data_IF_724303476633
#
_entry.id   IF_724303476633
#
_cell.length_a   1.000
_cell.length_b   1.000
_cell.length_c   1.000
_cell.angle_alpha   90.00
_cell.angle_beta   90.00
_cell.angle_gamma   90.00
#
_symmetry.space_group_name_H-M   'P 1'
#
loop_
_entity.id
_entity.type
_entity.pdbx_description
1 polymer ?
#
# COMPACT_ATOMS: atom_id res chain seq x y z
N UNK A 1 7.01 2.27 -14.90
CA UNK A 1 7.42 1.93 -14.03
C UNK A 1 7.39 1.52 -13.07
N UNK A 2 6.28 0.66 -12.33
CA UNK A 2 5.75 0.02 -11.28
C UNK A 2 7.12 0.54 -9.93
N UNK A 3 7.57 0.96 -9.14
CA UNK A 3 8.59 0.82 -8.09
C UNK A 3 7.41 0.46 -6.84
N UNK A 4 8.44 -1.10 -7.01
CA UNK A 4 7.74 -1.59 -5.87
C UNK A 4 9.31 -1.20 -4.40
N UNK A 5 8.09 -1.97 -3.56
CA UNK A 5 8.84 -1.49 -2.43
C UNK A 5 10.26 -2.63 -2.49
N UNK A 6 10.13 -3.72 -2.95
CA UNK A 6 11.36 -5.00 -3.23
C UNK A 6 12.54 -4.26 -3.71
N UNK A 7 12.03 -3.65 -5.03
CA UNK A 7 12.88 -2.89 -6.02
C UNK A 7 13.53 -2.24 -5.27
N UNK A 8 13.30 -0.79 -4.15
CA UNK A 8 13.79 0.04 -3.92
C UNK A 8 14.85 -0.24 -3.09
N UNK A 9 15.25 -1.64 -2.58
CA UNK A 9 16.38 -1.99 -1.80
C UNK A 9 17.45 -2.53 -2.64
N UNK A 10 16.98 -3.03 -4.31
CA UNK A 10 17.91 -3.37 -5.31
C UNK A 10 18.84 -2.14 -5.47
N UNK A 11 17.98 -1.04 -5.70
CA UNK A 11 18.32 0.47 -6.30
C UNK A 11 17.92 1.61 -5.49
N UNK A 12 18.57 2.01 -4.49
CA UNK A 12 17.85 2.71 -3.72
C UNK A 12 17.99 4.36 -3.86
N UNK A 13 18.95 4.15 -4.67
CA UNK A 13 19.42 5.86 -4.98
C UNK A 13 18.31 5.95 -6.42
N UNK A 14 18.45 5.49 -6.94
CA UNK A 14 17.42 5.62 -8.45
C UNK A 14 16.02 5.61 -7.69
N UNK A 15 15.44 4.91 -6.85
CA UNK A 15 14.15 4.72 -6.07
C UNK A 15 13.74 6.27 -5.41
N UNK A 16 14.55 6.54 -4.62
CA UNK A 16 14.62 7.85 -4.09
C UNK A 16 14.31 8.94 -4.88
N UNK A 17 15.35 9.24 -5.64
CA UNK A 17 15.62 10.03 -6.93
C UNK A 17 13.98 10.51 -7.51
N UNK A 18 13.80 9.08 -7.98
CA UNK A 18 12.51 9.25 -9.18
C UNK A 18 11.24 9.64 -8.37
N UNK A 19 10.78 8.92 -6.80
CA UNK A 19 9.57 9.66 -5.71
C UNK A 19 10.01 10.69 -5.71
N UNK A 20 10.97 11.58 -5.18
CA UNK A 20 11.49 12.88 -4.91
C UNK A 20 11.03 13.65 -5.78
N UNK A 21 11.77 13.38 -7.09
CA UNK A 21 11.38 14.17 -8.41
C UNK A 21 10.18 14.37 -9.51
N UNK A 22 9.17 13.22 -9.36
CA UNK A 22 8.04 13.44 -9.68
C UNK A 22 6.78 14.51 -8.81
N UNK A 23 7.20 14.03 -7.55
CA UNK A 23 6.15 15.48 -6.80
C UNK A 23 7.04 16.51 -6.44
N UNK A 24 8.19 17.09 -6.70
CA UNK A 24 8.81 17.91 -6.27
C UNK A 24 8.51 19.05 -8.15
N UNK A 25 8.72 18.28 -8.99
CA UNK A 25 8.61 19.10 -9.91
C UNK A 25 7.22 19.61 -10.30
N UNK A 26 6.81 18.96 -9.86
CA UNK A 26 5.01 19.61 -10.19
C UNK A 26 4.60 20.46 -9.31
N UNK A 27 4.88 20.14 -7.84
CA UNK A 27 4.91 21.12 -7.17
C UNK A 27 5.21 22.66 -7.51
N UNK A 28 6.52 22.34 -7.95
CA UNK A 28 7.53 23.49 -8.49
C UNK A 28 6.82 24.54 -9.75
N UNK A 29 6.29 23.79 -10.41
CA UNK A 29 5.35 24.43 -11.62
C UNK A 29 4.13 24.97 -11.22
N UNK A 30 3.38 24.05 -9.97
CA UNK A 30 2.29 24.75 -9.83
C UNK A 30 2.25 26.05 -8.70
N UNK A 31 3.65 25.92 -8.35
CA UNK A 31 3.96 27.09 -7.34
C UNK A 31 4.41 28.24 -8.35
N UNK A 32 5.57 27.80 -9.02
CA UNK A 32 5.84 29.23 -10.06
C UNK A 32 4.87 29.39 -11.15
N UNK A 33 3.94 28.92 -11.25
CA UNK A 33 2.50 29.34 -12.12
C UNK A 33 1.82 29.71 -11.12
N UNK A 34 1.40 30.09 -10.35
CA UNK A 34 0.92 30.18 -9.19
C UNK A 34 -0.99 29.26 -9.82
N UNK A 35 -1.00 28.79 -9.65
CA UNK A 35 -1.53 27.22 -10.15
C UNK A 35 -2.37 26.78 -8.88
N UNK A 36 -3.25 27.28 -8.67
CA UNK A 36 -4.43 26.54 -7.77
C UNK A 36 -5.34 25.46 -8.17
N UNK A 37 -5.25 24.34 -7.82
CA UNK A 37 -5.59 22.60 -8.13
C UNK A 37 -5.62 22.32 -6.50
N UNK A 38 -6.81 21.22 -6.69
CA UNK A 38 -7.19 20.16 -5.65
C UNK A 38 -5.82 19.57 -6.06
N UNK A 39 -5.52 18.88 -4.93
CA UNK A 39 -4.49 18.14 -5.27
C UNK A 39 -4.38 16.66 -4.38
N UNK A 40 -4.35 15.75 -4.85
CA UNK A 40 -3.77 14.61 -4.26
C UNK A 40 -2.67 13.48 -4.21
N UNK A 41 -1.87 13.91 -2.98
CA UNK A 41 -0.89 12.52 -2.79
C UNK A 41 -1.18 10.83 -2.30
N UNK A 42 -0.73 10.01 -3.71
CA UNK A 42 -0.36 8.98 -3.09
C UNK A 42 0.45 8.69 -2.08
N UNK A 43 -0.07 8.59 -0.74
CA UNK A 43 1.05 8.19 0.22
C UNK A 43 0.67 6.55 0.56
N UNK A 44 1.90 5.88 1.81
CA UNK A 44 1.76 4.88 2.09
C UNK A 44 1.76 4.50 3.22
N UNK A 45 0.70 3.35 3.34
CA UNK A 45 1.21 2.43 4.73
C UNK A 45 2.16 1.90 5.31
N UNK A 46 3.47 2.09 4.38
CA UNK A 46 5.28 1.57 4.49
C UNK A 46 5.86 3.18 4.70
N UNK A 47 4.88 3.75 5.17
CA UNK A 47 5.55 4.84 6.16
C UNK A 47 5.58 4.93 7.54
N UNK A 48 4.67 4.39 8.48
CA UNK A 48 4.48 3.92 9.71
C UNK A 48 5.58 2.79 10.15
N UNK A 49 6.04 2.88 11.12
CA UNK A 49 6.83 1.83 12.01
C UNK A 49 6.59 0.36 11.78
N UNK A 50 7.32 -0.15 11.51
CA UNK A 50 6.81 -1.53 11.01
C UNK A 50 6.57 -2.02 12.74
N UNK A 51 7.33 -1.37 14.13
CA UNK A 51 6.62 -1.95 15.27
C UNK A 51 5.43 -1.52 16.08
N UNK A 52 4.41 -1.10 15.21
CA UNK A 52 3.34 -0.59 15.46
C UNK A 52 2.55 -1.48 15.67
N UNK A 53 1.59 -1.34 17.46
CA UNK A 53 0.71 -2.85 17.92
C UNK A 53 -0.93 -1.63 17.74
N UNK A 54 -1.85 -3.00 17.45
CA UNK A 54 -3.24 -2.59 16.84
C UNK A 54 -3.32 -1.57 15.55
N UNK A 55 -4.39 -0.84 15.45
CA UNK A 55 -4.73 0.16 13.98
C UNK A 55 -4.09 0.69 14.16
N UNK A 56 -3.92 1.14 12.88
CA UNK A 56 -3.10 2.40 12.31
C UNK A 56 -3.73 3.16 12.23
N UNK A 57 -3.86 5.05 12.46
CA UNK A 57 -3.85 5.92 11.88
C UNK A 57 -3.07 6.68 11.67
N UNK A 58 -3.75 8.27 11.27
CA UNK A 58 -2.65 9.17 11.04
C UNK A 58 -1.98 9.97 12.11
N UNK A 59 -1.79 9.92 13.45
CA UNK A 59 -1.17 9.82 14.21
C UNK A 59 -0.05 8.93 14.76
N UNK A 60 -0.37 7.97 14.27
CA UNK A 60 0.78 6.92 13.91
C UNK A 60 2.16 7.56 13.92
N UNK A 61 3.13 6.79 14.56
CA UNK A 61 4.46 7.03 14.11
C UNK A 61 5.27 7.26 12.93
N UNK A 62 5.60 7.75 12.44
CA UNK A 62 6.16 7.39 10.99
C UNK A 62 7.41 7.60 11.15
N UNK A 63 7.88 5.99 10.71
CA UNK A 63 9.34 5.55 10.55
C UNK A 63 10.00 4.28 10.19
N UNK A 64 10.22 4.99 8.63
CA UNK A 64 10.07 4.00 7.30
C UNK A 64 11.64 3.16 7.00
N UNK A 65 11.07 2.04 6.80
CA UNK A 65 12.28 1.25 7.05
C UNK A 65 12.73 0.79 5.75
N UNK A 66 12.50 1.11 5.04
CA UNK A 66 12.50 1.19 3.27
C UNK A 66 12.79 2.66 2.69
N UNK A 67 13.59 2.14 1.06
CA UNK A 67 14.37 3.35 0.62
C UNK A 67 12.90 4.01 -0.32
N UNK A 68 11.83 3.44 -0.84
CA UNK A 68 10.64 3.21 -0.83
C UNK A 68 9.85 4.01 -0.10
N UNK A 69 9.95 3.98 1.18
CA UNK A 69 8.89 4.81 2.50
C UNK A 69 9.60 5.84 3.23
N UNK A 70 10.58 5.96 3.15
CA UNK A 70 11.61 7.25 3.20
C UNK A 70 10.96 8.58 2.25
N UNK A 71 11.14 8.11 1.03
CA UNK A 71 11.30 9.26 -0.04
C UNK A 71 9.50 9.16 0.10
N UNK A 72 8.22 8.15 0.32
CA UNK A 72 6.94 8.62 0.59
C UNK A 72 7.20 10.11 1.59
N UNK A 73 7.85 9.17 2.95
CA UNK A 73 7.45 10.64 3.87
C UNK A 73 8.04 11.83 3.44
N UNK A 74 9.34 11.80 3.07
CA UNK A 74 9.54 12.97 2.47
C UNK A 74 8.70 13.90 1.89
N UNK A 75 7.76 13.36 0.69
CA UNK A 75 7.13 13.64 -0.39
C UNK A 75 5.48 14.44 1.16
N UNK A 76 5.46 13.59 1.41
CA UNK A 76 3.74 13.44 2.74
C UNK A 76 4.44 15.06 3.76
N UNK A 77 5.42 14.67 4.24
CA UNK A 77 5.87 16.40 4.92
C UNK A 77 6.26 17.54 4.30
N UNK A 78 6.31 17.40 3.12
CA UNK A 78 6.57 18.34 2.14
C UNK A 78 5.24 18.90 1.73
N UNK A 79 4.12 18.03 1.53
CA UNK A 79 2.74 18.23 1.33
C UNK A 79 2.23 18.57 2.53
N UNK A 80 2.55 18.26 3.91
CA UNK A 80 1.38 18.84 4.86
C UNK A 80 1.94 20.40 5.12
N UNK A 81 3.57 20.65 4.86
CA UNK A 81 3.62 22.15 5.23
C UNK A 81 3.23 23.24 3.58
N UNK A 82 3.36 22.74 2.66
CA UNK A 82 2.50 23.48 1.66
C UNK A 82 0.89 23.78 1.68
N UNK A 83 0.39 22.65 2.36
CA UNK A 83 -1.14 23.30 3.14
C UNK A 83 -1.07 24.44 4.11
N UNK A 84 -0.35 24.53 4.88
CA UNK A 84 -0.28 25.72 5.95
C UNK A 84 0.50 26.60 5.00
N UNK A 85 1.33 26.79 4.42
CA UNK A 85 1.73 27.71 3.50
C UNK A 85 0.82 28.33 2.67
N UNK A 86 0.08 27.39 2.11
CA UNK A 86 -0.15 28.11 0.68
C UNK A 86 -1.86 28.47 0.93
N UNK A 87 -2.45 27.55 1.81
CA UNK A 87 -3.88 27.35 2.18
C UNK A 87 -4.52 26.33 0.72
N UNK A 88 -3.59 25.63 -0.16
CA UNK A 88 -4.23 25.00 -1.25
C UNK A 88 -4.83 23.73 -0.41
N UNK A 89 -6.05 23.31 -1.52
CA UNK A 89 -6.72 22.19 -1.23
C UNK A 89 -5.60 20.92 -1.41
N UNK A 90 -4.95 20.26 -0.64
CA UNK A 90 -3.92 19.31 -0.77
C UNK A 90 -4.23 18.20 0.48
N UNK A 91 -4.55 16.83 -0.19
CA UNK A 91 -4.75 15.45 0.82
C UNK A 91 -3.53 14.64 0.59
N UNK A 92 -3.53 13.87 1.43
CA UNK A 92 -2.67 12.74 1.55
C UNK A 92 -3.17 11.30 1.92
N UNK A 93 -3.37 10.90 0.92
CA UNK A 93 -4.31 9.26 1.40
C UNK A 93 -2.72 8.35 1.90
N UNK A 94 -2.86 7.99 2.36
CA UNK A 94 -2.29 6.79 3.42
C UNK A 94 -2.65 5.37 3.22
N UNK A 95 -2.66 5.13 1.80
CA UNK A 95 -3.02 4.06 1.02
C UNK A 95 -2.87 2.30 1.92
N UNK A 96 -3.48 1.64 2.35
CA UNK A 96 -3.35 0.34 2.98
C UNK A 96 -3.17 -0.44 1.77
N UNK A 97 -3.05 -2.03 2.08
CA UNK A 97 -3.37 -2.34 0.39
C UNK A 97 -5.08 -2.18 0.39
N UNK A 98 -5.02 -2.55 -1.40
CA UNK A 98 -5.60 -2.25 -2.03
C UNK A 98 -5.42 -2.85 -3.62
N UNK A 99 -6.37 -3.55 -4.18
CA UNK A 99 -6.51 -5.15 -4.82
C UNK A 99 -7.01 -4.74 -5.71
N UNK A 100 -7.18 -5.49 -6.96
CA UNK A 100 -8.10 -5.52 -8.25
C UNK A 100 -7.54 -6.42 -9.58
N UNK A 101 -8.44 -6.85 -10.45
CA UNK A 101 -7.96 -7.80 -11.22
C UNK A 101 -6.87 -7.44 -12.21
N UNK A 102 -6.62 -5.79 -12.27
CA UNK A 102 -5.28 -5.33 -12.79
C UNK A 102 -3.79 -5.34 -12.27
N UNK A 103 -4.23 -6.09 -10.75
CA UNK A 103 -3.00 -6.40 -9.97
C UNK A 103 -1.75 -7.22 -10.97
N UNK A 104 -0.19 -6.77 -11.10
CA UNK A 104 0.50 -7.37 -11.54
C UNK A 104 0.86 -8.92 -11.11
N UNK A 105 1.29 -9.91 -11.92
CA UNK A 105 1.44 -11.33 -10.98
C UNK A 105 2.53 -11.51 -9.66
N UNK A 106 3.52 -10.36 -9.41
CA UNK A 106 4.71 -10.44 -8.72
C UNK A 106 3.97 -10.07 -7.33
N UNK A 107 2.79 -9.64 -7.52
CA UNK A 107 2.04 -9.42 -5.86
C UNK A 107 1.14 -10.63 -5.57
N UNK A 108 1.51 -10.36 -4.29
CA UNK A 108 1.07 -11.63 -3.24
C UNK A 108 -0.16 -12.04 -3.78
N UNK A 109 -1.38 -11.43 -4.01
CA UNK A 109 -2.65 -11.74 -4.07
C UNK A 109 -2.47 -12.14 -5.25
N UNK A 110 -2.30 -11.74 -6.55
CA UNK A 110 -2.24 -11.97 -7.99
C UNK A 110 -1.86 -13.54 -7.88
N UNK A 111 -0.30 -13.57 -6.90
CA UNK A 111 0.29 -14.59 -7.29
C UNK A 111 -0.44 -15.91 -6.59
N UNK A 112 -1.24 -15.61 -5.53
CA UNK A 112 -1.89 -16.65 -5.01
C UNK A 112 -2.84 -17.12 -5.77
N UNK A 113 -4.15 -15.99 -6.56
CA UNK A 113 -4.96 -16.69 -7.31
C UNK A 113 -4.37 -17.41 -8.51
N UNK A 114 -3.67 -16.89 -9.45
CA UNK A 114 -3.03 -16.96 -10.42
C UNK A 114 -2.19 -18.73 -10.01
N UNK A 115 -1.73 -19.07 -9.59
CA UNK A 115 -0.90 -20.31 -9.01
C UNK A 115 -1.90 -21.38 -8.76
N UNK A 116 -2.70 -21.15 -7.55
CA UNK A 116 -4.19 -21.71 -7.93
C UNK A 116 -5.28 -22.09 -8.87
N UNK A 117 -4.93 -21.02 -9.74
CA UNK A 117 -5.83 -21.45 -11.02
C UNK A 117 -4.98 -22.45 -11.79
N UNK A 118 -3.51 -22.04 -12.00
CA UNK A 118 -2.57 -23.24 -12.55
C UNK A 118 -2.11 -24.37 -12.16
N UNK A 119 -2.44 -24.80 -10.27
CA UNK A 119 -2.56 -26.16 -10.00
C UNK A 119 -4.02 -26.59 -10.55
N UNK A 120 -5.23 -26.21 -10.62
CA UNK A 120 -6.34 -26.44 -10.99
C UNK A 120 -6.27 -26.67 -12.55
N UNK A 121 -5.56 -25.81 -13.21
CA UNK A 121 -5.48 -27.03 -15.14
C UNK A 121 -4.70 -27.46 -14.84
N UNK A 122 -3.60 -28.43 -13.64
CA UNK A 122 -2.81 -29.35 -13.62
C UNK A 122 -1.43 -28.85 -14.58
N UNK A 123 -1.11 -27.64 -14.36
CA UNK A 123 -0.16 -26.99 -14.67
C UNK A 123 1.44 -26.73 -13.63
N UNK A 124 0.57 -26.35 -12.89
CA UNK A 124 1.94 -25.81 -11.50
C UNK A 124 1.41 -27.20 -10.62
N UNK A 125 2.26 -27.52 -9.57
CA UNK A 125 1.78 -28.31 -8.42
C UNK A 125 2.25 -28.16 -7.00
N UNK A 126 2.66 -26.54 -6.90
CA UNK A 126 2.85 -26.01 -5.50
C UNK A 126 2.78 -24.25 -5.06
N UNK A 127 2.30 -23.86 -4.67
CA UNK A 127 2.34 -22.43 -3.88
C UNK A 127 3.32 -22.29 -2.82
N UNK A 128 4.60 -21.43 -3.24
CA UNK A 128 5.56 -21.18 -2.62
C UNK A 128 5.80 -19.95 -1.68
N UNK A 129 5.14 -19.87 -0.68
CA UNK A 129 4.95 -18.38 -0.13
C UNK A 129 5.67 -18.04 1.27
N UNK A 130 5.96 -17.01 1.69
CA UNK A 130 6.91 -16.42 2.66
C UNK A 130 6.12 -17.05 4.09
N UNK A 131 5.30 -16.73 4.53
CA UNK A 131 4.43 -16.93 5.73
C UNK A 131 2.85 -16.99 5.33
N UNK A 132 2.00 -17.91 6.12
CA UNK A 132 0.58 -17.88 6.56
C UNK A 132 0.00 -16.82 7.44
N UNK A 133 0.35 -16.79 8.25
CA UNK A 133 0.50 -15.56 9.73
C UNK A 133 0.28 -14.59 9.50
N UNK A 134 1.16 -13.56 8.57
CA UNK A 134 0.95 -12.40 8.07
C UNK A 134 -0.43 -11.82 8.15
N UNK A 135 -1.02 -10.59 8.86
CA UNK A 135 -2.04 -10.13 8.64
C UNK A 135 -1.99 -8.73 7.93
N UNK A 136 -3.10 -8.52 6.53
CA UNK A 136 -2.68 -6.88 5.91
C UNK A 136 -4.36 -7.10 6.06
N UNK A 137 -4.39 -5.47 5.75
CA UNK A 137 -5.74 -4.79 5.49
C UNK A 137 -5.76 -4.83 3.85
N UNK A 138 -6.68 -5.64 3.40
CA UNK A 138 -6.93 -5.81 2.04
C UNK A 138 -8.21 -4.90 1.51
N UNK A 139 -8.10 -3.96 0.90
CA UNK A 139 -9.66 -3.52 0.64
C UNK A 139 -9.41 -3.29 -1.22
N UNK A 140 -10.92 -3.37 -1.50
CA UNK A 140 -11.05 -3.13 -3.24
C UNK A 140 -10.24 -1.86 -3.78
N UNK A 141 -9.71 -1.77 -4.60
CA UNK A 141 -9.05 -0.10 -5.39
C UNK A 141 -9.72 0.38 -5.78
N UNK A 142 -11.06 0.23 -6.27
CA UNK A 142 -11.96 0.60 -6.78
C UNK A 142 -13.00 2.05 -5.24
N UNK A 143 -12.85 0.93 -4.23
CA UNK A 143 -13.32 1.61 -3.19
C UNK A 143 -12.00 2.61 -2.88
N UNK A 144 -11.00 2.93 -2.57
CA UNK A 144 -9.90 3.21 -2.45
C UNK A 144 -9.76 4.16 -3.29
N UNK A 145 -10.06 4.31 -4.42
CA UNK A 145 -9.82 5.44 -5.58
C UNK A 145 -11.13 6.43 -5.71
N UNK A 146 -12.47 5.93 -5.06
CA UNK A 146 -13.72 6.69 -4.84
C UNK A 146 -13.23 7.16 -3.23
N UNK A 147 -12.64 6.74 -2.60
CA UNK A 147 -12.56 7.96 -1.52
C UNK A 147 -10.81 9.01 -1.35
N UNK A 148 -10.39 8.63 -2.57
CA UNK A 148 -8.61 9.88 -3.45
C UNK A 148 -10.18 10.36 -3.85
N UNK A 149 -11.34 10.32 -4.45
CA UNK A 149 -11.95 11.19 -5.43
C UNK A 149 -12.62 12.04 -4.92
N UNK A 150 -13.34 11.43 -3.36
CA UNK A 150 -13.93 12.04 -2.46
C UNK A 150 -12.85 13.39 -2.20
N UNK A 151 -11.91 12.46 -1.37
CA UNK A 151 -10.77 13.88 -0.60
C UNK A 151 -10.30 14.58 -1.55
N UNK A 152 -10.34 14.69 -3.07
CA UNK A 152 -9.55 15.44 -3.88
C UNK A 152 -10.79 16.62 -4.05
N UNK A 153 -11.88 16.24 -4.11
CA UNK A 153 -13.03 17.25 -4.24
C UNK A 153 -13.82 17.46 -3.35
N UNK A 154 -13.65 17.33 -2.28
CA UNK A 154 -14.31 18.33 -0.92
C UNK A 154 -13.08 19.35 -0.43
N UNK A 155 -13.92 19.66 0.85
CA UNK A 155 -12.10 20.99 1.61
C UNK A 155 -12.05 20.05 2.32
N UNK A 156 -11.73 18.61 2.38
CA UNK A 156 -10.59 18.10 2.92
C UNK A 156 -8.86 18.35 2.94
N UNK A 157 -8.19 18.27 4.03
CA UNK A 157 -7.12 19.02 3.96
C UNK A 157 -6.31 17.88 5.31
N UNK A 158 -5.00 18.03 4.30
CA UNK A 158 -4.15 16.46 5.52
C UNK A 158 -4.09 15.35 5.14
N UNK A 159 -3.55 14.60 6.35
CA UNK A 159 -3.57 13.23 5.97
C UNK A 159 -4.58 12.61 5.88
N UNK A 160 -5.46 11.59 5.57
CA UNK A 160 -6.22 10.43 5.38
C UNK A 160 -5.58 8.77 5.49
N UNK A 161 -6.10 8.07 6.34
CA UNK A 161 -6.01 6.49 6.08
C UNK A 161 -6.69 5.75 5.35
N UNK A 162 -6.43 5.01 4.51
CA UNK A 162 -7.79 4.40 3.36
C UNK A 162 -7.39 3.35 3.34
N UNK A 163 -8.35 2.67 3.56
CA UNK A 163 -8.03 0.52 4.51
C UNK A 163 -9.10 0.25 4.66
N UNK A 164 -9.66 -1.03 4.97
CA UNK A 164 -10.84 -1.43 5.29
C UNK A 164 -11.25 -1.44 7.13
N UNK A 165 -10.33 -1.08 7.44
CA UNK A 165 -9.77 -1.52 9.28
C UNK A 165 -10.31 -2.61 9.99
N UNK A 166 -10.18 -3.80 8.83
CA UNK A 166 -10.11 -5.00 8.94
C UNK A 166 -8.42 -5.91 8.78
N UNK A 167 -8.14 -7.11 9.57
CA UNK A 167 -6.73 -7.56 8.96
C UNK A 167 -7.13 -8.29 8.40
N UNK A 168 -6.96 -9.17 7.49
CA UNK A 168 -6.89 -10.65 6.96
C UNK A 168 -5.61 -11.41 7.11
N UNK A 169 -5.35 -12.82 7.43
CA UNK A 169 -4.16 -13.32 7.67
C UNK A 169 -4.10 -14.04 6.16
N UNK A 170 -2.86 -14.11 5.95
CA UNK A 170 -2.35 -14.40 4.31
C UNK A 170 -3.37 -15.97 4.33
N UNK A 171 -3.38 -16.75 5.56
CA UNK A 171 -3.61 -17.53 5.63
C UNK A 171 -5.16 -17.82 4.94
N UNK A 172 -6.49 -17.06 5.50
CA UNK A 172 -7.61 -16.61 5.19
C UNK A 172 -7.56 -16.52 3.65
N UNK A 173 -7.01 -15.52 3.20
CA UNK A 173 -6.67 -15.20 1.46
C UNK A 173 -6.09 -16.75 1.01
N UNK A 174 -5.66 -17.47 1.41
CA UNK A 174 -4.91 -19.21 0.67
C UNK A 174 -6.26 -19.87 0.66
N UNK A 175 -7.42 -19.72 1.91
CA UNK A 175 -8.03 -20.64 2.07
C UNK A 175 -9.58 -20.42 0.82
N UNK A 176 -9.61 -19.19 0.80
CA UNK A 176 -10.58 -18.24 0.25
C UNK A 176 -10.46 -18.58 -1.60
N UNK A 177 -9.51 -18.70 -1.75
CA UNK A 177 -9.02 -18.85 -3.28
C UNK A 177 -8.67 -20.34 -3.30
N UNK A 178 -8.19 -21.40 -2.43
CA UNK A 178 -8.12 -22.44 -2.98
C UNK A 178 -9.64 -23.06 -2.98
N UNK A 179 -10.12 -22.76 -1.80
CA UNK A 179 -11.72 -23.42 -1.98
C UNK A 179 -12.67 -22.65 -3.21
N UNK A 180 -11.94 -21.83 -4.03
CA UNK A 180 -12.84 -21.26 -5.25
C UNK A 180 -12.75 -22.53 -5.94
N UNK A 181 -11.60 -22.63 -6.50
CA UNK A 181 -11.30 -23.98 -6.80
C UNK A 181 -11.42 -25.52 -6.46
N UNK A 182 -12.13 -25.85 -5.58
CA UNK A 182 -12.45 -26.91 -5.16
C UNK A 182 -11.13 -27.52 -4.67
N UNK A 183 -9.98 -27.18 -3.97
CA UNK A 183 -8.47 -27.63 -4.07
C UNK A 183 -8.27 -27.40 -2.20
N UNK A 184 -7.83 -28.44 -2.07
CA UNK A 184 -7.27 -28.81 -0.39
C UNK A 184 -5.87 -27.90 -0.53
N UNK A 185 -6.65 -26.79 0.03
CA UNK A 185 -4.36 -25.75 0.31
C UNK A 185 -3.43 -26.37 0.79
N UNK A 186 -3.92 -27.28 1.91
CA UNK A 186 -2.55 -27.86 2.32
C UNK A 186 -1.88 -28.97 1.58
N UNK A 187 -1.82 -29.32 0.67
CA UNK A 187 -1.32 -30.04 -0.04
C UNK A 187 -0.47 -29.51 -1.22
N UNK A 188 -0.72 -28.16 -1.45
CA UNK A 188 -0.24 -27.25 -2.75
C UNK A 188 0.48 -26.23 -1.93
N UNK A 189 0.18 -25.85 -0.85
CA UNK A 189 0.98 -24.74 -0.14
C UNK A 189 2.04 -24.86 0.72
N UNK A 190 3.66 -24.46 0.72
CA UNK A 190 4.47 -24.59 1.25
C UNK A 190 4.76 -22.65 1.52
N UNK A 191 5.20 -23.54 2.91
CA UNK A 191 5.87 -22.12 3.43
C UNK A 191 7.61 -21.93 3.35
N UNK A 192 8.13 -20.57 2.88
CA UNK A 192 9.63 -20.69 2.93
C UNK A 192 9.99 -19.57 3.52
N UNK A 193 10.54 -19.20 4.49
CA UNK A 193 11.01 -17.92 5.68
C UNK A 193 11.65 -17.35 4.74
N UNK A 194 12.30 -18.16 4.12
CA UNK A 194 13.59 -17.02 2.79
C UNK A 194 13.40 -16.26 2.46
N UNK A 195 11.71 -16.19 2.21
CA UNK A 195 11.12 -15.12 1.38
C UNK A 195 10.08 -14.15 1.88
N UNK A 196 10.59 -14.46 3.38
CA UNK A 196 10.16 -13.13 4.53
C UNK A 196 11.21 -12.15 4.27
N UNK A 197 10.37 -10.70 4.15
CA UNK A 197 11.38 -9.47 4.17
C UNK A 197 11.63 -9.46 5.73
N UNK A 198 12.79 -8.42 5.91
CA UNK A 198 13.46 -8.38 6.85
C UNK A 198 12.94 -7.36 7.71
N UNK A 199 12.01 -6.80 8.73
CA UNK A 199 11.41 -5.53 9.31
C UNK A 199 9.86 -5.42 8.89
N UNK A 200 9.77 -6.41 8.06
CA UNK A 200 7.88 -6.58 7.72
C UNK A 200 6.77 -6.83 8.56
N UNK A 201 5.96 -5.95 9.98
CA UNK A 201 5.46 -6.10 10.49
C UNK A 201 4.34 -7.64 10.21
N UNK A 202 4.30 -8.12 11.22
CA UNK A 202 3.25 -9.46 11.45
C UNK A 202 2.12 -9.03 11.31
N UNK A 203 1.19 -8.05 11.36
CA UNK A 203 0.00 -7.20 11.45
C UNK A 203 0.11 -5.63 11.06
N UNK A 204 -0.53 -5.63 10.08
CA UNK A 204 -0.37 -4.06 9.66
C UNK A 204 -2.18 -4.19 9.25
N UNK A 205 -3.01 -2.75 10.16
CA UNK A 205 -4.76 -2.98 9.87
C UNK A 205 -4.41 -1.36 9.78
N UNK A 206 -5.67 -0.70 9.58
CA UNK A 206 -5.46 0.57 9.29
C UNK A 206 -6.64 0.82 10.43
N UNK A 207 -6.93 2.06 10.52
CA UNK A 207 -7.86 3.09 11.35
C UNK A 207 -8.60 3.67 10.50
N UNK A 208 -9.10 3.78 9.42
CA UNK A 208 -9.67 4.73 8.79
C UNK A 208 -10.63 5.83 9.70
N UNK A 209 -11.17 5.88 10.59
CA UNK A 209 -12.39 6.35 11.58
C UNK A 209 -12.47 8.21 10.87
N UNK A 210 -11.26 8.59 10.59
CA UNK A 210 -11.51 9.88 10.72
C UNK A 210 -12.02 10.35 8.71
N UNK A 211 -11.62 9.44 7.72
CA UNK A 211 -12.48 9.69 7.01
C UNK A 211 -14.15 9.54 6.94
N UNK A 212 -14.38 8.74 7.66
CA UNK A 212 -16.13 8.78 7.76
C UNK A 212 -16.88 10.02 8.74
N UNK A 213 -16.24 11.13 9.86
CA UNK A 213 -16.35 12.02 10.54
C UNK A 213 -16.47 13.20 9.17
#
# INVERSE_FOLDING_TARGET
NTILVYDSFNEPKLTEKTILAIFNNLIEVLISKEIKCNFFQASSSEMFSPNLEGKIDESCKLEPNSPYAKAKVSNHKKLLNLIDEHEWNMTSGIMFNHESEFRENNYLTSKIINTAFQIYKKKEDKLIIGSLDYVRDWSFAGDIMDAASILTFSDAKGPYVLGSGTGKSIKDLVEIVFSYFNLDWEKYVIVDNSLLRSGDPKIKISDPSKIFD
#
